data_IF_162187243513
#
_entry.id   IF_162187243513
#
_cell.length_a   1.000
_cell.length_b   1.000
_cell.length_c   1.000
_cell.angle_alpha   90.00
_cell.angle_beta   90.00
_cell.angle_gamma   90.00
#
_symmetry.space_group_name_H-M   'P 1'
#
loop_
_entity.id
_entity.type
_entity.pdbx_description
1 polymer ?
#
# COMPACT_ATOMS: atom_id res chain seq x y z
N UNK A 1 0.57 9.07 1.35
CA UNK A 1 0.55 10.15 2.23
C UNK A 1 0.91 11.39 2.50
N UNK A 2 2.11 11.60 2.08
CA UNK A 2 2.48 13.02 1.76
C UNK A 2 1.57 13.58 0.90
N UNK A 3 0.68 13.04 -0.23
CA UNK A 3 0.29 13.69 -1.43
C UNK A 3 -1.07 13.53 -1.05
N UNK A 4 -1.77 13.32 0.12
CA UNK A 4 -2.88 13.57 0.52
C UNK A 4 -2.88 14.74 1.26
N UNK A 5 -2.34 14.85 1.45
CA UNK A 5 -2.47 16.48 2.25
C UNK A 5 -1.57 18.02 1.23
N UNK A 6 -1.53 17.88 -0.30
CA UNK A 6 -1.29 18.41 -1.13
C UNK A 6 -3.02 19.56 -1.22
N UNK A 7 -2.55 21.02 -0.76
CA UNK A 7 -3.71 21.68 -1.07
C UNK A 7 -4.49 21.91 0.43
N UNK A 8 -4.64 21.28 1.35
CA UNK A 8 -5.24 21.35 2.97
C UNK A 8 -4.47 22.75 3.60
N UNK A 9 -3.87 23.33 2.85
CA UNK A 9 -3.48 24.71 3.20
C UNK A 9 -2.52 24.64 4.84
N UNK A 10 -2.91 25.54 6.40
CA UNK A 10 -2.65 25.30 7.64
C UNK A 10 -3.19 24.33 8.12
N UNK A 11 -3.54 22.96 7.63
CA UNK A 11 -3.93 22.15 8.08
C UNK A 11 -3.46 21.16 9.39
N UNK A 12 -3.66 20.93 10.63
CA UNK A 12 -2.77 20.17 11.01
C UNK A 12 -2.99 18.87 11.18
N UNK A 13 -2.12 17.97 10.28
CA UNK A 13 -1.82 16.58 10.11
C UNK A 13 -1.29 16.00 11.14
N UNK A 14 -1.54 14.82 11.54
CA UNK A 14 -0.89 13.19 11.81
C UNK A 14 -0.62 12.79 11.37
N UNK A 15 -0.08 11.71 11.55
CA UNK A 15 0.35 9.91 10.79
C UNK A 15 0.28 9.29 11.99
N UNK A 16 0.01 8.33 12.71
CA UNK A 16 -0.35 7.00 13.35
C UNK A 16 -0.23 5.73 13.05
N UNK A 17 1.17 5.55 13.20
CA UNK A 17 1.10 4.04 12.56
C UNK A 17 2.24 3.43 13.33
N UNK A 18 2.19 1.79 13.30
CA UNK A 18 3.14 0.87 14.14
C UNK A 18 4.85 0.40 13.45
N UNK A 19 5.64 0.07 13.99
CA UNK A 19 7.23 -0.02 13.34
C UNK A 19 7.88 1.12 14.00
N UNK A 20 7.65 2.05 14.50
CA UNK A 20 8.53 2.75 15.18
C UNK A 20 9.17 2.45 16.73
N UNK A 21 10.62 2.98 17.21
CA UNK A 21 10.77 2.83 18.42
C UNK A 21 9.91 3.63 19.24
N UNK A 22 9.91 3.66 20.53
CA UNK A 22 9.39 4.42 21.98
C UNK A 22 9.40 5.78 21.40
N UNK A 23 10.06 6.30 21.00
CA UNK A 23 10.04 8.03 20.61
C UNK A 23 8.91 7.95 19.93
N UNK A 24 8.76 7.25 18.60
CA UNK A 24 7.76 7.49 17.77
C UNK A 24 6.41 7.22 18.43
N UNK A 25 6.02 6.85 19.40
CA UNK A 25 5.28 6.45 20.26
C UNK A 25 4.98 7.85 20.92
N UNK A 26 5.58 8.48 21.50
CA UNK A 26 5.40 9.97 22.77
C UNK A 26 5.45 11.38 21.41
N UNK A 27 5.93 11.06 20.01
CA UNK A 27 5.14 11.98 19.61
C UNK A 27 4.51 12.09 18.75
N UNK A 28 3.37 10.76 18.56
CA UNK A 28 2.53 10.66 18.45
C UNK A 28 1.24 10.91 19.29
N UNK A 29 1.73 10.51 20.28
CA UNK A 29 1.08 10.71 21.71
C UNK A 29 0.71 12.02 21.79
N UNK A 30 1.57 12.90 22.10
CA UNK A 30 1.54 14.10 21.93
C UNK A 30 0.89 15.37 20.88
N UNK A 31 1.19 14.67 19.39
CA UNK A 31 0.71 15.20 18.26
C UNK A 31 -0.54 15.63 18.46
N UNK A 32 -1.31 14.19 18.87
CA UNK A 32 -2.78 13.85 18.58
C UNK A 32 -3.16 14.68 20.01
N UNK A 33 -2.80 14.45 21.15
CA UNK A 33 -3.15 15.35 22.22
C UNK A 33 -3.28 16.90 22.27
N UNK A 34 -2.49 17.66 21.61
CA UNK A 34 -1.80 18.88 21.12
C UNK A 34 -3.39 19.77 20.06
N UNK A 35 -4.44 18.90 19.77
CA UNK A 35 -5.20 18.87 18.92
C UNK A 35 -4.75 18.32 17.01
N UNK A 36 -5.51 17.87 16.24
CA UNK A 36 -4.98 17.58 14.97
C UNK A 36 -6.13 17.66 14.01
N UNK A 37 -6.57 18.37 13.12
CA UNK A 37 -7.65 18.66 12.14
C UNK A 37 -7.73 17.37 11.21
N UNK A 38 -6.44 16.62 10.64
CA UNK A 38 -6.73 14.98 10.38
C UNK A 38 -5.58 14.02 10.93
N UNK A 39 -5.96 13.03 10.99
CA UNK A 39 -5.52 11.89 11.48
C UNK A 39 -5.20 10.97 10.76
N UNK A 40 -4.54 10.47 10.33
CA UNK A 40 -4.07 9.45 9.43
C UNK A 40 -3.37 8.19 9.80
N UNK A 41 -4.15 7.16 10.62
CA UNK A 41 -4.06 5.81 11.24
C UNK A 41 -4.28 4.47 10.70
N UNK A 42 -3.05 3.45 11.13
CA UNK A 42 -3.50 2.08 10.94
C UNK A 42 -4.22 1.80 12.33
N UNK A 43 -5.27 0.93 11.98
CA UNK A 43 -6.11 0.41 13.05
C UNK A 43 -5.50 0.41 14.21
N UNK A 44 -4.73 -0.80 14.31
CA UNK A 44 -4.44 -1.53 15.72
C UNK A 44 -3.41 -0.47 16.43
N UNK A 45 -2.80 0.63 15.72
CA UNK A 45 -2.18 1.27 16.32
C UNK A 45 -2.74 2.43 16.56
N UNK A 46 -3.94 2.88 16.25
CA UNK A 46 -5.22 4.25 16.90
C UNK A 46 -5.68 3.49 17.49
N UNK A 47 -6.43 2.25 18.16
CA UNK A 47 -6.70 1.38 19.06
C UNK A 47 -5.45 1.57 20.40
N UNK A 48 -4.39 1.33 20.11
CA UNK A 48 -3.14 1.32 20.80
C UNK A 48 -3.33 2.80 21.69
N UNK A 49 -3.46 3.62 21.40
CA UNK A 49 -3.14 5.31 21.60
C UNK A 49 -5.24 5.38 22.28
N UNK A 50 -6.11 4.74 21.67
CA UNK A 50 -7.03 4.94 22.31
C UNK A 50 -7.38 4.60 23.73
N UNK A 51 -6.63 3.32 24.14
CA UNK A 51 -6.27 2.64 25.22
C UNK A 51 -5.45 3.44 26.26
N UNK A 52 -4.06 3.77 25.97
CA UNK A 52 -3.32 3.86 26.32
C UNK A 52 -2.65 5.02 26.70
N UNK A 53 -3.52 6.38 25.58
CA UNK A 53 -3.35 7.77 25.58
C UNK A 53 -4.38 8.60 26.83
N UNK A 54 -5.29 8.10 26.38
CA UNK A 54 -6.56 9.01 26.55
C UNK A 54 -7.12 10.06 25.44
N UNK A 55 -6.92 9.43 23.96
CA UNK A 55 -7.04 9.56 22.86
C UNK A 55 -8.82 10.60 22.92
N UNK A 56 -9.19 11.67 22.72
CA UNK A 56 -10.42 11.49 22.31
C UNK A 56 -10.84 12.07 21.17
N UNK A 57 -11.81 10.81 20.54
CA UNK A 57 -12.61 10.83 19.13
C UNK A 57 -14.05 11.59 19.72
N UNK A 58 -14.21 12.19 20.27
CA UNK A 58 -15.98 12.58 20.55
C UNK A 58 -16.02 13.80 19.51
N UNK A 59 -15.07 14.16 19.26
CA UNK A 59 -15.31 15.45 18.11
C UNK A 59 -15.08 14.70 16.94
N UNK A 60 -15.09 13.76 16.64
CA UNK A 60 -14.92 13.38 14.61
C UNK A 60 -15.85 13.45 14.06
N UNK A 61 -15.49 14.53 13.06
CA UNK A 61 -16.92 15.04 12.29
C UNK A 61 -16.70 13.90 11.00
N UNK A 62 -15.85 13.19 10.45
CA UNK A 62 -15.54 12.62 9.41
C UNK A 62 -14.78 11.39 9.33
N UNK A 63 -15.35 10.48 9.35
CA UNK A 63 -14.31 9.09 9.24
C UNK A 63 -14.29 8.39 7.61
N UNK A 64 -12.92 8.31 6.96
CA UNK A 64 -12.89 7.71 5.92
C UNK A 64 -12.01 6.12 6.43
N UNK A 65 -12.39 5.14 5.85
CA UNK A 65 -11.72 4.01 5.28
C UNK A 65 -11.61 4.16 4.57
N UNK A 66 -10.16 3.64 4.21
CA UNK A 66 -9.75 3.17 2.80
C UNK A 66 -9.21 1.70 2.66
N UNK A 67 -9.31 0.99 1.16
CA UNK A 67 -8.96 0.39 1.08
C UNK A 67 -9.36 -1.04 2.48
N UNK A 68 -11.03 -0.56 2.86
CA UNK A 68 -11.69 -1.75 3.77
C UNK A 68 -11.85 -3.13 3.00
N UNK A 69 -11.46 -3.88 2.49
CA UNK A 69 -11.73 -5.33 1.84
C UNK A 69 -9.97 -5.50 2.47
N UNK A 70 -9.08 -4.74 2.17
CA UNK A 70 -7.67 -4.99 2.63
C UNK A 70 -7.54 -4.96 4.54
N UNK A 71 -8.25 -4.29 5.23
CA UNK A 71 -8.50 -4.11 6.15
C UNK A 71 -8.58 -5.43 7.16
N UNK A 72 -10.34 -6.08 6.42
CA UNK A 72 -10.91 -6.91 6.75
C UNK A 72 -9.47 -8.31 6.37
N UNK A 73 -9.37 -8.12 5.36
CA UNK A 73 -8.32 -9.26 5.14
C UNK A 73 -7.38 -9.39 5.91
N UNK A 74 -6.84 -8.52 6.54
CA UNK A 74 -5.53 -8.38 7.69
C UNK A 74 -6.29 -8.38 8.62
N UNK A 75 -7.66 -8.72 9.52
CA UNK A 75 -8.49 -9.33 10.56
C UNK A 75 -8.39 -7.86 11.14
N UNK A 76 -8.55 -6.45 11.00
CA UNK A 76 -8.76 -5.14 11.45
C UNK A 76 -10.05 -5.19 11.47
N UNK A 77 -11.00 -6.24 11.31
CA UNK A 77 -12.20 -5.96 11.85
C UNK A 77 -13.09 -5.36 12.72
N UNK A 78 -12.68 -6.24 14.00
CA UNK A 78 -13.09 -5.83 15.49
C UNK A 78 -12.33 -4.51 15.76
N UNK A 79 -10.86 -3.87 15.12
CA UNK A 79 -10.01 -2.95 15.72
C UNK A 79 -11.15 -1.91 14.96
N UNK A 80 -11.66 -2.47 13.82
CA UNK A 80 -12.61 -0.95 13.14
C UNK A 80 -13.65 -0.32 13.73
N UNK A 81 -14.46 -1.20 14.10
CA UNK A 81 -15.87 -1.16 14.92
C UNK A 81 -15.69 -0.95 16.35
N UNK A 82 -14.12 -0.93 17.07
CA UNK A 82 -14.37 -0.62 18.15
C UNK A 82 -13.17 0.73 17.95
N UNK A 83 -12.67 1.16 17.17
CA UNK A 83 -12.44 2.72 17.08
C UNK A 83 -13.79 3.06 16.67
N UNK A 84 -14.61 2.98 16.15
CA UNK A 84 -16.05 3.51 15.51
C UNK A 84 -16.90 3.56 16.42
N UNK A 85 -16.58 2.97 17.59
CA UNK A 85 -17.60 3.12 19.07
C UNK A 85 -17.45 3.84 19.61
N UNK A 86 -15.93 4.39 19.94
CA UNK A 86 -15.58 5.98 20.40
C UNK A 86 -16.01 7.17 19.67
N UNK A 87 -16.17 7.64 18.51
CA UNK A 87 -16.59 8.61 17.79
C UNK A 87 -18.66 8.70 18.15
N UNK A 88 -18.29 9.69 17.42
CA UNK A 88 -19.60 10.75 17.17
C UNK A 88 -20.96 9.76 16.47
N UNK A 89 -22.05 9.01 16.64
CA UNK A 89 -23.04 8.71 15.76
C UNK A 89 -23.20 9.48 14.87
N UNK A 90 -23.70 10.68 14.73
CA UNK A 90 -23.74 12.34 13.88
C UNK A 90 -22.40 12.55 13.27
N UNK A 91 -21.51 11.99 12.27
CA UNK A 91 -20.50 12.00 11.92
C UNK A 91 -20.98 11.75 10.39
N UNK A 92 -20.01 12.26 9.38
CA UNK A 92 -19.73 11.86 8.17
C UNK A 92 -18.94 10.10 7.66
N UNK A 93 -19.68 9.47 7.29
CA UNK A 93 -18.58 7.96 7.04
C UNK A 93 -18.37 7.79 5.54
N UNK A 94 -17.51 7.86 5.18
CA UNK A 94 -17.10 7.29 3.57
C UNK A 94 -16.05 5.96 3.47
N UNK A 95 -16.41 5.29 2.81
CA UNK A 95 -15.61 4.03 2.85
C UNK A 95 -15.27 3.62 1.23
N UNK A 96 -14.29 3.61 1.22
CA UNK A 96 -13.23 2.95 -0.20
C UNK A 96 -13.05 1.64 0.22
N UNK A 97 -13.38 0.84 -1.04
CA UNK A 97 -13.20 -0.61 -1.44
C UNK A 97 -12.85 -1.00 -2.47
N UNK A 98 -11.73 -1.70 -2.95
CA UNK A 98 -11.86 -2.18 -4.59
C UNK A 98 -12.65 -3.57 -4.92
N UNK A 99 -13.02 -4.22 -3.46
CA UNK A 99 -14.20 -5.45 -3.41
C UNK A 99 -15.34 -5.14 -2.72
N UNK A 100 -16.48 -5.97 -3.01
CA UNK A 100 -17.41 -5.60 -2.15
C UNK A 100 -18.07 -7.23 -1.19
N UNK A 101 -16.86 -7.98 -0.73
CA UNK A 101 -17.30 -9.61 -0.28
C UNK A 101 -18.43 -8.77 0.86
N UNK A 102 -19.60 -10.45 0.88
CA UNK A 102 -20.45 -10.08 1.93
C UNK A 102 -19.90 -9.40 3.44
N UNK A 103 -18.98 -9.78 3.81
CA UNK A 103 -18.33 -9.09 5.28
C UNK A 103 -18.30 -7.91 5.10
N UNK A 104 -17.75 -7.43 4.05
CA UNK A 104 -17.16 -5.87 3.64
C UNK A 104 -19.00 -5.03 3.63
N UNK A 105 -19.63 -5.75 3.20
CA UNK A 105 -20.95 -5.13 2.94
C UNK A 105 -21.63 -5.24 4.10
N UNK A 106 -21.77 -6.32 4.83
CA UNK A 106 -22.00 -6.11 6.65
C UNK A 106 -21.55 -4.96 7.15
N UNK A 107 -20.26 -5.09 7.26
CA UNK A 107 -19.33 -3.62 8.15
C UNK A 107 -19.94 -2.24 7.07
N UNK A 108 -20.32 -2.10 6.09
CA UNK A 108 -20.78 -0.68 5.53
C UNK A 108 -22.34 -0.72 6.01
N UNK A 109 -22.91 -1.78 5.95
CA UNK A 109 -24.45 -1.35 6.83
C UNK A 109 -24.78 -1.02 8.32
N UNK A 110 -23.22 -1.08 8.86
CA UNK A 110 -23.23 -1.24 10.14
C UNK A 110 -22.43 0.46 10.71
N UNK A 111 -21.53 0.86 9.42
CA UNK A 111 -21.29 1.78 9.99
C UNK A 111 -21.47 3.00 8.95
N UNK A 112 -21.94 2.97 8.26
CA UNK A 112 -22.74 3.77 7.25
C UNK A 112 -24.00 4.04 7.21
N UNK A 113 -24.17 5.57 7.05
CA UNK A 113 -25.76 5.88 7.11
C UNK A 113 -26.74 6.61 5.92
N UNK A 114 -27.32 6.04 5.22
CA UNK A 114 -27.59 6.23 4.17
C UNK A 114 -26.61 6.75 3.29
N UNK A 115 -26.30 5.84 2.91
CA UNK A 115 -24.78 5.95 1.81
C UNK A 115 -25.27 5.99 0.46
N UNK A 116 -24.80 7.24 -0.02
CA UNK A 116 -24.75 7.12 -1.71
C UNK A 116 -23.44 5.90 -2.12
N UNK A 117 -23.94 5.42 -2.95
CA UNK A 117 -23.10 4.03 -3.77
C UNK A 117 -22.79 4.53 -4.89
N UNK A 118 -21.44 4.32 -5.36
CA UNK A 118 -20.38 4.99 -6.73
C UNK A 118 -19.86 3.54 -7.21
N UNK A 119 -20.57 2.73 -7.84
CA UNK A 119 -20.06 1.59 -8.03
C UNK A 119 -19.44 1.96 -9.28
N UNK A 120 -17.81 1.90 -9.30
CA UNK A 120 -16.96 1.82 -10.65
C UNK A 120 -16.94 0.40 -11.18
N UNK A 121 -17.10 -0.03 -12.18
CA UNK A 121 -16.95 -1.47 -12.78
C UNK A 121 -15.94 -1.98 -12.56
N UNK A 122 -15.69 -2.93 -12.12
CA UNK A 122 -14.20 -3.84 -11.79
C UNK A 122 -13.27 -3.33 -12.95
N UNK A 123 -11.98 -2.57 -12.71
CA UNK A 123 -11.24 -1.59 -13.92
C UNK A 123 -10.93 -3.28 -14.60
N UNK A 124 -10.97 -3.16 -15.91
CA UNK A 124 -10.30 -3.76 -16.93
C UNK A 124 -8.94 -3.47 -16.58
N UNK A 125 -8.27 -4.26 -16.61
CA UNK A 125 -6.67 -3.90 -16.77
C UNK A 125 -5.92 -2.34 -17.43
N UNK A 126 -5.94 -0.99 -17.61
CA UNK A 126 -5.42 0.16 -17.96
C UNK A 126 -5.40 -0.47 -19.63
N UNK A 127 -5.90 0.15 -20.35
CA UNK A 127 -5.43 -0.73 -21.72
C UNK A 127 -4.57 0.10 -22.52
N UNK A 128 -3.66 1.33 -21.36
CA UNK A 128 -2.08 1.55 -21.87
C UNK A 128 -1.18 0.86 -21.34
N UNK A 129 -1.58 -0.73 -20.27
CA UNK A 129 -0.47 -1.60 -19.84
C UNK A 129 -0.41 -2.54 -21.00
N UNK A 130 0.71 -2.58 -21.57
CA UNK A 130 0.70 -3.86 -22.24
C UNK A 130 1.59 -4.96 -21.50
N UNK A 131 0.64 -6.37 -21.84
CA UNK A 131 0.58 -7.06 -21.25
C UNK A 131 1.09 -8.79 -21.45
N UNK A 132 2.10 -9.20 -21.00
CA UNK A 132 2.58 -10.72 -21.08
C UNK A 132 2.49 -11.35 -20.85
N UNK A 133 2.45 -12.91 -20.93
CA UNK A 133 3.02 -13.65 -20.24
C UNK A 133 4.28 -15.04 -20.62
N UNK A 134 5.07 -15.65 -19.58
CA UNK A 134 5.94 -16.62 -19.92
C UNK A 134 5.22 -17.79 -19.08
N UNK A 135 4.88 -18.96 -19.84
CA UNK A 135 4.62 -20.49 -19.35
C UNK A 135 5.65 -20.95 -19.00
N UNK A 136 6.32 -21.31 -17.88
CA UNK A 136 7.86 -21.39 -17.50
C UNK A 136 7.82 -22.40 -16.04
N UNK A 137 8.98 -22.98 -15.69
CA UNK A 137 8.94 -23.31 -14.51
C UNK A 137 9.57 -22.77 -13.90
N UNK A 138 9.84 -23.60 -12.33
CA UNK A 138 10.44 -22.25 -11.44
C UNK A 138 11.92 -22.15 -11.91
N UNK A 139 12.71 -23.28 -12.19
CA UNK A 139 14.19 -22.89 -12.56
C UNK A 139 14.66 -21.94 -13.60
N UNK A 140 13.26 -21.79 -14.09
CA UNK A 140 13.85 -21.19 -15.89
C UNK A 140 13.55 -19.66 -15.82
N UNK A 141 12.57 -19.34 -14.58
CA UNK A 141 11.87 -17.63 -14.08
C UNK A 141 13.18 -16.74 -14.17
N UNK A 142 14.49 -17.33 -13.45
CA UNK A 142 16.03 -16.33 -13.79
C UNK A 142 16.76 -16.55 -14.56
N UNK A 143 16.55 -17.19 -15.45
CA UNK A 143 17.27 -17.30 -16.82
C UNK A 143 15.97 -15.85 -17.87
N UNK A 144 14.77 -16.34 -17.53
CA UNK A 144 14.21 -14.91 -18.16
C UNK A 144 14.35 -13.59 -17.73
N UNK A 145 14.18 -13.52 -16.31
CA UNK A 145 14.70 -11.88 -15.76
C UNK A 145 15.72 -11.83 -16.18
N UNK A 146 16.83 -12.50 -16.69
CA UNK A 146 18.39 -12.50 -16.89
C UNK A 146 18.33 -12.05 -18.26
N UNK A 147 17.73 -12.51 -18.79
CA UNK A 147 17.34 -12.32 -20.17
C UNK A 147 16.69 -10.50 -20.51
N UNK A 148 15.57 -10.29 -19.80
CA UNK A 148 14.83 -9.45 -19.96
C UNK A 148 15.90 -7.78 -19.26
N UNK A 149 16.52 -8.08 -18.48
CA UNK A 149 17.96 -7.12 -18.15
C UNK A 149 19.02 -7.31 -18.55
N UNK A 150 18.96 -8.20 -19.93
CA UNK A 150 20.61 -7.75 -21.06
C UNK A 150 20.29 -6.72 -21.26
N UNK A 151 19.67 -5.63 -21.34
CA UNK A 151 19.91 -4.92 -22.31
C UNK A 151 19.43 -3.60 -21.02
N UNK A 152 20.62 -1.96 -20.98
CA UNK A 152 20.05 -1.43 -20.03
C UNK A 152 18.37 -0.91 -20.38
N UNK A 153 17.82 -0.39 -19.41
CA UNK A 153 16.24 0.23 -19.49
C UNK A 153 16.58 1.36 -18.59
N UNK A 154 16.17 2.52 -18.94
CA UNK A 154 15.87 3.82 -17.87
C UNK A 154 14.59 3.54 -16.85
N UNK A 155 13.76 2.66 -17.17
CA UNK A 155 12.70 2.62 -16.75
C UNK A 155 12.98 2.08 -15.40
N UNK A 156 11.90 2.54 -13.94
CA UNK A 156 12.09 1.70 -13.03
C UNK A 156 11.01 0.25 -13.10
N UNK A 157 11.39 -0.05 -12.31
CA UNK A 157 10.80 -1.98 -12.61
C UNK A 157 10.58 -2.28 -11.30
N UNK A 158 9.26 -2.79 -11.13
CA UNK A 158 8.81 -3.71 -9.49
C UNK A 158 8.47 -4.63 -9.73
N UNK A 159 9.11 -5.72 -9.47
CA UNK A 159 9.39 -7.54 -9.32
C UNK A 159 8.52 -7.58 -7.96
N UNK A 160 7.40 -8.19 -8.33
CA UNK A 160 6.38 -9.09 -7.07
C UNK A 160 7.44 -11.00 -6.88
N UNK A 161 7.37 -10.69 -5.75
CA UNK A 161 7.36 -12.04 -5.29
C UNK A 161 6.22 -12.08 -4.22
N UNK A 162 5.95 -13.37 -3.97
CA UNK A 162 5.01 -13.93 -2.98
C UNK A 162 5.51 -14.32 -1.43
N UNK A 163 6.80 -14.25 -1.23
CA UNK A 163 7.72 -14.37 0.08
C UNK A 163 8.59 -13.47 -0.09
N UNK A 164 8.80 -13.45 1.65
CA UNK A 164 10.18 -12.76 1.99
C UNK A 164 11.04 -13.13 1.75
N UNK A 165 11.01 -14.57 1.97
CA UNK A 165 12.46 -14.93 1.41
C UNK A 165 12.85 -14.89 0.23
N UNK A 166 11.95 -15.27 -0.86
CA UNK A 166 12.23 -15.00 -2.30
C UNK A 166 12.71 -13.99 -2.56
N UNK A 167 11.73 -12.72 -2.27
CA UNK A 167 12.30 -11.04 -2.76
C UNK A 167 14.00 -11.02 -2.13
N UNK A 168 14.41 -11.65 -1.19
CA UNK A 168 15.70 -11.50 -0.92
C UNK A 168 16.71 -12.36 -1.49
N UNK A 169 16.65 -13.51 -1.94
CA UNK A 169 17.00 -14.30 -3.15
C UNK A 169 17.06 -13.55 -4.19
N UNK A 170 16.39 -13.26 -4.87
CA UNK A 170 15.76 -12.52 -6.23
C UNK A 170 16.58 -10.89 -5.95
N UNK A 171 16.72 -10.47 -5.19
CA UNK A 171 17.62 -9.61 -5.43
C UNK A 171 18.88 -9.43 -4.84
N UNK A 172 19.62 -10.35 -3.80
CA UNK A 172 20.48 -11.02 -3.96
C UNK A 172 21.03 -11.36 -5.40
N UNK A 173 20.56 -12.11 -6.19
CA UNK A 173 20.88 -12.51 -7.50
C UNK A 173 20.90 -11.51 -8.39
N UNK A 174 19.94 -10.33 -8.31
CA UNK A 174 20.31 -9.15 -9.34
C UNK A 174 20.93 -8.38 -9.18
N UNK A 175 21.70 -8.14 -7.97
CA UNK A 175 22.74 -7.51 -7.67
C UNK A 175 23.82 -8.44 -7.92
N UNK A 176 24.05 -9.23 -7.75
CA UNK A 176 25.50 -10.18 -8.32
C UNK A 176 25.70 -10.13 -10.40
N UNK A 177 24.36 -9.40 -10.67
CA UNK A 177 24.25 -9.44 -12.18
C UNK A 177 24.70 -7.84 -12.04
N UNK A 178 25.18 -6.95 -11.35
CA UNK A 178 25.54 -5.80 -10.95
C UNK A 178 24.23 -4.58 -11.35
N UNK A 179 22.87 -5.14 -11.19
CA UNK A 179 21.55 -4.60 -11.42
C UNK A 179 21.32 -3.96 -10.04
N UNK A 180 21.15 -2.71 -10.08
CA UNK A 180 20.92 -1.40 -9.26
C UNK A 180 19.15 -1.81 -8.90
N UNK A 181 19.31 -2.76 -7.59
CA UNK A 181 18.08 -3.60 -7.42
C UNK A 181 18.04 -3.47 -5.17
N UNK A 182 16.96 -2.67 -5.13
CA UNK A 182 16.96 -2.79 -3.66
C UNK A 182 15.70 -3.81 -3.27
N UNK A 183 15.91 -4.59 -1.95
CA UNK A 183 14.39 -5.35 -1.71
C UNK A 183 14.01 -4.83 -0.54
N UNK A 184 12.21 -4.70 -0.98
CA UNK A 184 11.63 -4.61 0.24
C UNK A 184 10.32 -5.95 0.65
N UNK A 185 10.33 -6.18 2.21
CA UNK A 185 9.51 -6.93 2.48
C UNK A 185 9.64 -6.41 4.36
N UNK A 186 8.97 -7.52 4.58
CA UNK A 186 8.25 -7.11 6.10
C UNK A 186 9.12 -7.09 7.55
N UNK A 187 10.51 -7.70 7.16
CA UNK A 187 11.45 -7.65 7.97
C UNK A 187 12.48 -6.15 8.10
N UNK A 188 12.13 -5.53 7.38
CA UNK A 188 12.66 -4.22 7.19
C UNK A 188 12.04 -3.28 7.98
N UNK A 189 12.90 -2.22 9.36
CA UNK A 189 12.15 -1.42 9.81
C UNK A 189 12.08 -0.40 8.99
N UNK A 190 11.22 0.53 9.62
CA UNK A 190 10.24 1.38 8.94
C UNK A 190 11.05 2.65 8.35
N UNK A 191 12.26 3.12 8.96
CA UNK A 191 13.04 3.49 8.58
C UNK A 191 14.33 3.17 7.46
N UNK A 192 14.08 1.85 7.26
CA UNK A 192 14.82 0.99 5.77
C UNK A 192 13.89 1.11 4.39
N UNK A 193 13.12 1.26 5.43
CA UNK A 193 11.81 1.28 3.96
C UNK A 193 11.52 2.23 3.69
N UNK A 194 11.77 3.91 4.31
CA UNK A 194 10.93 4.84 4.00
C UNK A 194 12.77 5.33 3.06
N UNK A 195 13.46 5.18 3.42
CA UNK A 195 15.00 4.73 3.05
C UNK A 195 14.81 4.25 1.35
N UNK A 196 14.96 3.05 1.11
CA UNK A 196 14.63 1.94 0.07
C UNK A 196 13.62 2.50 -0.83
N UNK A 197 12.24 3.07 -0.61
CA UNK A 197 11.57 4.17 -1.08
C UNK A 197 11.86 5.44 -1.76
N UNK A 198 12.73 5.90 -1.19
CA UNK A 198 13.40 7.48 -1.62
C UNK A 198 14.53 7.15 -2.20
N UNK A 199 15.25 6.15 -2.10
CA UNK A 199 16.11 5.72 -3.28
C UNK A 199 15.37 5.26 -4.61
N UNK A 200 14.52 4.50 -4.32
CA UNK A 200 13.98 3.88 -5.78
C UNK A 200 12.98 5.27 -6.28
N UNK A 201 12.24 6.21 -5.31
CA UNK A 201 11.72 7.65 -5.86
C UNK A 201 12.80 8.24 -6.44
N UNK A 202 13.80 8.53 -6.31
CA UNK A 202 14.99 9.75 -6.85
C UNK A 202 15.91 8.94 -7.76
N UNK A 203 15.50 7.29 -8.29
CA UNK A 203 16.35 7.08 -9.62
C UNK A 203 18.09 6.31 -8.94
N UNK A 204 18.04 6.14 -7.71
CA UNK A 204 19.02 6.09 -7.33
C UNK A 204 19.11 3.91 -7.08
N UNK A 205 17.71 3.44 -6.90
CA UNK A 205 17.48 2.27 -6.99
C UNK A 205 16.62 2.17 -8.54
N UNK A 206 16.86 1.22 -9.54
CA UNK A 206 16.09 0.83 -11.08
C UNK A 206 15.08 -0.20 -10.43
N UNK A 207 15.64 -1.03 -9.80
CA UNK A 207 14.82 -2.33 -9.62
C UNK A 207 14.35 -2.50 -7.91
N UNK A 208 12.91 -2.56 -8.01
CA UNK A 208 12.33 -2.93 -6.54
C UNK A 208 11.51 -4.15 -6.42
N UNK A 209 12.41 -5.08 -5.75
CA UNK A 209 12.11 -6.83 -5.66
C UNK A 209 10.94 -6.54 -4.11
N UNK A 210 9.61 -6.75 -4.12
CA UNK A 210 8.76 -6.36 -2.99
C UNK A 210 7.55 -7.48 -2.86
N UNK A 211 7.31 -8.18 -1.94
CA UNK A 211 6.18 -8.71 -1.27
C UNK A 211 4.73 -7.35 -1.36
N UNK A 212 3.27 -7.96 -2.33
CA UNK A 212 2.51 -7.28 -1.74
C UNK A 212 1.93 -6.08 -0.94
N UNK A 213 2.27 -6.84 0.39
CA UNK A 213 1.86 -6.47 1.46
C UNK A 213 3.01 -4.69 1.75
N UNK A 214 4.07 -4.87 0.96
CA UNK A 214 4.92 -3.69 1.52
C UNK A 214 4.79 -3.10 0.40
N UNK A 215 4.54 -3.36 -0.87
CA UNK A 215 4.55 -2.96 -2.22
C UNK A 215 3.20 -1.96 -2.62
N UNK A 216 2.13 -2.35 -1.49
CA UNK A 216 0.93 -1.71 -2.13
C UNK A 216 0.94 -0.22 -1.10
N UNK A 217 -0.07 0.64 -1.69
CA UNK A 217 0.39 2.32 -1.23
C UNK A 217 1.45 2.96 -1.63
N UNK A 218 2.64 2.16 -2.73
CA UNK A 218 3.72 2.69 -3.10
C UNK A 218 2.85 3.73 -4.28
N UNK A 219 3.39 5.10 -4.42
CA UNK A 219 2.75 6.37 -5.30
C UNK A 219 4.29 6.52 -5.58
N UNK A 220 4.42 6.21 -6.79
CA UNK A 220 5.61 6.06 -7.72
C UNK A 220 4.93 6.39 -8.59
N UNK A 221 5.40 7.55 -9.83
CA UNK A 221 4.99 7.44 -10.87
C UNK A 221 6.04 7.17 -11.53
N UNK A 222 6.07 6.99 -13.16
CA UNK A 222 7.51 6.54 -13.65
C UNK A 222 7.76 5.44 -13.55
N UNK A 223 7.04 4.32 -12.91
CA UNK A 223 7.20 3.08 -13.47
C UNK A 223 6.83 2.26 -15.02
N UNK A 224 7.70 1.51 -15.24
CA UNK A 224 7.54 1.68 -16.84
C UNK A 224 7.19 -0.17 -16.72
N UNK A 225 7.85 -0.77 -16.10
CA UNK A 225 7.60 -1.97 -15.93
C UNK A 225 7.52 -2.81 -14.99
N UNK A 226 6.29 -3.51 -14.79
CA UNK A 226 6.04 -4.71 -13.60
C UNK A 226 6.32 -6.17 -13.98
N UNK A 227 6.79 -6.76 -13.33
CA UNK A 227 7.17 -8.16 -13.14
C UNK A 227 6.22 -9.01 -12.54
N UNK A 228 5.43 -10.12 -12.46
CA UNK A 228 4.36 -10.76 -11.36
C UNK A 228 5.83 -12.01 -11.45
N UNK A 229 6.47 -12.24 -10.41
CA UNK A 229 7.67 -13.45 -10.76
C UNK A 229 7.35 -14.55 -9.93
N UNK A 230 5.94 -14.44 -8.80
CA UNK A 230 5.03 -15.43 -8.70
C UNK A 230 3.36 -14.57 -9.09
N UNK A 231 3.06 -15.25 -9.61
CA UNK A 231 1.18 -14.91 -10.41
C UNK A 231 0.68 -15.09 -9.05
N UNK A 232 0.08 -13.97 -8.87
CA UNK A 232 -1.07 -13.36 -7.58
C UNK A 232 -1.92 -14.36 -7.56
N UNK A 233 -2.13 -14.63 -6.61
CA UNK A 233 -3.45 -15.85 -6.05
C UNK A 233 -5.06 -15.02 -6.59
N UNK A 234 -5.15 -13.86 -6.55
CA UNK A 234 -6.42 -13.53 -6.52
C UNK A 234 -5.86 -12.72 -7.67
N UNK A 235 -7.17 -12.29 -8.97
CA UNK A 235 -6.97 -11.42 -9.76
C UNK A 235 -7.24 -10.09 -9.50
N UNK A 236 -7.74 -9.64 -8.30
CA UNK A 236 -8.04 -8.09 -7.81
C UNK A 236 -6.09 -7.78 -7.58
N UNK A 237 -5.61 -8.63 -7.06
CA UNK A 237 -3.76 -8.20 -6.33
C UNK A 237 -3.21 -8.16 -8.29
N UNK A 238 -3.63 -8.73 -9.51
CA UNK A 238 -2.67 -9.12 -10.80
C UNK A 238 -2.91 -7.52 -10.75
N UNK A 239 -4.44 -7.33 -10.75
CA UNK A 239 -4.94 -5.39 -11.46
C UNK A 239 -4.31 -4.74 -10.56
N UNK A 240 -4.07 -4.80 -9.05
CA UNK A 240 -3.56 -3.48 -8.35
C UNK A 240 -1.78 -4.01 -8.44
N UNK A 241 -1.28 -4.76 -8.80
CA UNK A 241 0.13 -4.99 -9.46
C UNK A 241 0.46 -4.12 -10.51
N UNK A 242 -0.27 -4.55 -11.62
CA UNK A 242 0.13 -3.67 -13.08
C UNK A 242 -0.38 -2.64 -13.33
N UNK A 243 -0.94 -1.88 -12.26
CA UNK A 243 -1.96 -1.15 -11.86
C UNK A 243 -0.50 0.24 -11.30
N UNK A 244 0.22 -0.33 -11.01
CA UNK A 244 2.04 0.72 -10.54
C UNK A 244 2.55 1.29 -11.48
N UNK A 245 2.30 0.34 -12.67
CA UNK A 245 2.31 1.19 -14.21
C UNK A 245 1.21 1.89 -15.15
N UNK A 246 1.66 2.46 -15.87
CA UNK A 246 0.77 3.33 -16.88
C UNK A 246 -0.37 4.32 -15.98
N UNK A 247 0.31 4.74 -15.21
CA UNK A 247 0.14 6.23 -14.13
C UNK A 247 -0.12 7.06 -15.46
N UNK A 248 -0.78 8.21 -14.89
CA UNK A 248 -0.66 9.65 -15.79
C UNK A 248 -0.49 10.04 -16.40
N UNK A 249 -1.65 9.30 -17.66
CA UNK A 249 -1.61 8.71 -18.96
C UNK A 249 0.06 8.75 -19.73
N UNK A 250 0.89 7.87 -18.79
CA UNK A 250 2.10 7.02 -19.17
C UNK A 250 1.58 5.61 -20.05
N UNK A 251 2.34 5.22 -20.88
CA UNK A 251 2.23 3.67 -21.40
C UNK A 251 3.42 2.98 -20.27
N UNK A 252 2.77 1.58 -19.85
CA UNK A 252 3.66 0.79 -19.05
C UNK A 252 3.52 -0.57 -19.38
N UNK A 253 4.23 -1.60 -18.81
CA UNK A 253 4.53 -2.85 -19.61
C UNK A 253 4.56 -3.45 -17.83
N UNK A 254 3.68 -4.99 -18.28
CA UNK A 254 3.53 -5.61 -17.22
C UNK A 254 3.47 -7.78 -17.51
N UNK A 255 4.47 -7.86 -17.05
CA UNK A 255 5.19 -9.02 -17.05
C UNK A 255 4.82 -10.43 -16.48
N UNK A 256 3.74 -11.80 -16.43
CA UNK A 256 3.58 -12.40 -15.33
C UNK A 256 4.42 -13.88 -15.90
#
# INVERSE_FOLDING_TARGET
DYYASRGLGDVYKRQVYGGGDGKGWDVQKRGMLMGSDVVIATPGRMISHIQNSGIDLSHVECLILDEADRMLDMGFSEDIMKIVSYMPKDRQTIMFSATLPPKIREMARTILRNPAEVNIAISKPNEAIDQSAYVCYENQKLGIIREMFAEPTDSKTIIFSSSKLKVKELAHTLKRMKLNVAAMHSDLEQAQREEVMLDFKNNKVSILVATDIVARGIDIEDIGLVINYDVPHDPEDYIHRIGRTARAAATGSAVT
#
